data_IF_135220454672
#
_entry.id   IF_135220454672
#
_cell.length_a   1.000
_cell.length_b   1.000
_cell.length_c   1.000
_cell.angle_alpha   90.00
_cell.angle_beta   90.00
_cell.angle_gamma   90.00
#
_symmetry.space_group_name_H-M   'P 1'
#
loop_
_entity.id
_entity.type
_entity.pdbx_description
1 polymer ?
#
# COMPACT_ATOMS: atom_id res chain seq x y z
N UNK A 1 6.38 10.94 32.07
CA UNK A 1 6.29 10.00 30.65
C UNK A 1 5.52 11.24 29.76
N UNK A 2 6.14 11.88 28.69
CA UNK A 2 5.61 12.74 27.65
C UNK A 2 4.85 11.85 26.44
N UNK A 3 3.46 12.20 26.12
CA UNK A 3 2.94 12.04 25.11
C UNK A 3 2.65 13.00 24.03
N UNK A 4 2.65 12.23 22.76
CA UNK A 4 3.28 12.97 21.88
C UNK A 4 1.80 12.78 20.99
N UNK A 5 1.12 13.98 20.51
CA UNK A 5 -0.54 13.89 19.97
C UNK A 5 -0.33 14.55 18.85
N UNK A 6 -0.85 14.25 17.67
CA UNK A 6 -1.00 14.48 16.05
C UNK A 6 -2.68 15.36 16.44
N UNK A 7 -2.41 16.22 15.59
CA UNK A 7 -3.94 17.25 15.40
C UNK A 7 -4.12 17.49 14.41
N UNK A 8 -5.47 17.15 13.52
CA UNK A 8 -5.99 17.75 12.14
C UNK A 8 -6.60 18.90 12.48
N UNK A 9 -7.03 19.54 11.16
CA UNK A 9 -7.86 20.89 11.56
C UNK A 9 -9.44 20.30 10.34
N UNK A 10 -10.37 21.18 11.27
CA UNK A 10 -11.53 20.67 11.03
C UNK A 10 -12.59 21.32 11.72
N UNK A 11 -13.22 22.16 11.31
CA UNK A 11 -14.21 23.23 11.87
C UNK A 11 -14.68 22.87 13.65
N UNK A 12 -14.38 23.50 14.37
CA UNK A 12 -14.80 23.19 15.61
C UNK A 12 -14.30 21.64 16.30
N UNK A 13 -12.91 20.76 15.76
CA UNK A 13 -12.41 19.91 17.08
C UNK A 13 -11.94 18.66 16.70
N UNK A 14 -11.08 18.16 16.70
CA UNK A 14 -10.49 16.72 16.38
C UNK A 14 -11.49 15.75 17.35
N UNK A 15 -12.45 14.89 17.31
CA UNK A 15 -12.48 13.96 17.83
C UNK A 15 -11.35 12.67 18.06
N UNK A 16 -10.54 12.66 18.49
CA UNK A 16 -9.84 11.62 18.42
C UNK A 16 -10.41 10.32 18.47
N UNK A 17 -10.01 9.84 17.79
CA UNK A 17 -10.32 8.12 17.57
C UNK A 17 -9.44 7.23 18.37
N UNK A 18 -9.90 6.43 19.34
CA UNK A 18 -8.71 6.38 19.91
C UNK A 18 -8.55 4.37 19.08
N UNK A 19 -7.69 4.53 18.06
CA UNK A 19 -7.18 3.37 17.50
C UNK A 19 -6.23 2.27 18.52
N UNK A 20 -7.14 2.27 19.77
CA UNK A 20 -6.40 0.99 20.64
C UNK A 20 -7.35 -0.06 20.66
N UNK A 21 -6.45 -1.14 20.18
CA UNK A 21 -7.77 -2.81 20.74
C UNK A 21 -6.28 -3.64 20.20
N UNK A 22 -6.92 -4.48 20.52
CA UNK A 22 -5.65 -6.11 20.82
C UNK A 22 -5.67 -6.01 19.43
N UNK A 23 -4.24 -5.88 18.54
CA UNK A 23 -3.62 -6.83 17.53
C UNK A 23 -2.66 -5.48 17.09
N UNK A 24 -2.93 -4.32 17.26
CA UNK A 24 -2.17 -3.33 16.86
C UNK A 24 -0.45 -3.33 17.53
N UNK A 25 0.51 -3.55 17.33
CA UNK A 25 1.92 -3.44 18.00
C UNK A 25 1.80 -2.06 18.60
N UNK A 26 1.92 -2.16 20.14
CA UNK A 26 2.12 -0.79 20.84
C UNK A 26 3.54 -0.16 20.48
N UNK A 27 4.60 -0.92 19.88
CA UNK A 27 6.07 0.07 19.75
C UNK A 27 6.06 -0.42 17.95
N UNK A 28 6.20 0.97 17.44
CA UNK A 28 6.22 0.73 15.53
C UNK A 28 7.96 0.42 15.23
N UNK A 29 7.86 -0.36 14.16
CA UNK A 29 9.31 -0.67 14.12
C UNK A 29 10.10 0.88 14.44
N UNK A 30 11.15 0.53 14.37
CA UNK A 30 12.47 2.09 14.32
C UNK A 30 12.43 2.44 12.63
N UNK A 31 12.07 1.47 11.28
CA UNK A 31 12.53 1.64 10.31
C UNK A 31 11.24 2.13 9.65
N UNK A 32 10.39 2.67 10.37
CA UNK A 32 9.19 2.82 9.60
C UNK A 32 8.97 4.05 8.69
N UNK A 33 10.15 4.69 8.81
CA UNK A 33 10.34 6.12 8.19
C UNK A 33 11.32 5.70 6.73
N UNK A 34 12.19 4.98 6.83
CA UNK A 34 12.99 4.08 5.88
C UNK A 34 11.72 3.37 4.88
N UNK A 35 11.10 2.67 5.49
CA UNK A 35 10.08 1.94 4.12
C UNK A 35 9.04 2.94 3.47
N UNK A 36 9.12 4.45 3.86
CA UNK A 36 8.15 5.18 2.88
C UNK A 36 9.46 6.09 2.21
N UNK A 37 10.58 5.96 2.21
CA UNK A 37 11.87 6.76 1.54
C UNK A 37 12.07 6.17 0.14
N UNK A 38 11.28 5.25 0.17
CA UNK A 38 12.19 4.04 -1.45
C UNK A 38 10.24 3.85 -1.80
N UNK A 39 10.79 3.64 -2.99
CA UNK A 39 9.23 2.72 -3.81
C UNK A 39 9.97 1.11 -3.43
N UNK A 40 8.51 0.29 -3.19
CA UNK A 40 8.78 -0.80 -2.49
C UNK A 40 8.87 -2.32 -3.99
N UNK A 41 9.76 -2.77 -4.00
CA UNK A 41 9.64 -3.38 -5.29
C UNK A 41 8.34 -4.30 -5.21
N UNK A 42 7.72 -5.01 -6.48
CA UNK A 42 7.02 -5.40 -6.62
C UNK A 42 7.16 -6.97 -7.20
N UNK A 43 6.53 -8.06 -7.33
CA UNK A 43 7.16 -9.29 -7.95
C UNK A 43 7.46 -9.27 -9.04
N UNK A 44 8.43 -10.05 -9.37
CA UNK A 44 8.56 -10.23 -10.72
C UNK A 44 8.07 -9.97 -11.93
N UNK A 45 6.94 -10.99 -11.80
CA UNK A 45 5.77 -11.40 -12.34
C UNK A 45 4.95 -10.11 -12.70
N UNK A 46 4.20 -9.48 -11.97
CA UNK A 46 3.40 -8.09 -12.15
C UNK A 46 4.22 -7.29 -12.73
N UNK A 47 5.77 -6.78 -12.93
CA UNK A 47 6.31 -6.19 -12.90
C UNK A 47 6.68 -6.83 -14.85
N UNK A 48 6.43 -8.01 -15.41
CA UNK A 48 6.23 -8.59 -16.80
C UNK A 48 4.95 -8.54 -17.12
N UNK A 49 3.97 -8.48 -16.19
CA UNK A 49 2.72 -7.68 -16.60
C UNK A 49 2.55 -6.41 -16.94
N UNK A 50 3.19 -5.40 -16.39
CA UNK A 50 2.69 -4.28 -16.23
C UNK A 50 3.87 -3.56 -17.73
N UNK A 51 4.75 -4.90 -18.19
CA UNK A 51 5.49 -4.51 -19.32
C UNK A 51 4.33 -4.92 -20.04
N UNK A 52 3.82 -5.96 -20.90
CA UNK A 52 2.85 -6.37 -21.73
C UNK A 52 1.61 -4.94 -21.66
N UNK A 53 1.15 -4.05 -20.76
CA UNK A 53 0.70 -3.46 -20.92
C UNK A 53 0.78 -1.98 -21.19
N UNK A 54 2.14 -1.83 -21.31
CA UNK A 54 3.14 -0.66 -21.81
C UNK A 54 3.21 -1.12 -23.32
N UNK A 55 3.26 -2.37 -23.95
CA UNK A 55 3.50 -2.56 -25.63
C UNK A 55 2.07 -2.97 -25.68
N UNK A 56 0.71 -2.86 -25.11
CA UNK A 56 -0.46 -2.92 -26.29
C UNK A 56 -1.48 -1.97 -26.11
N UNK A 57 -0.53 -0.25 -25.57
CA UNK A 57 -0.78 0.56 -26.04
C UNK A 57 -1.90 0.91 -24.68
N UNK A 58 -2.13 0.17 -23.58
CA UNK A 58 -3.00 0.16 -22.83
C UNK A 58 -3.02 0.58 -22.10
N UNK A 59 -1.98 1.59 -21.69
CA UNK A 59 -1.17 2.38 -20.74
C UNK A 59 -0.82 3.56 -22.17
N UNK A 60 -0.74 5.04 -21.56
CA UNK A 60 -0.55 5.79 -22.56
C UNK A 60 1.25 6.13 -22.30
N UNK A 61 1.71 6.09 -23.57
CA UNK A 61 3.56 6.36 -23.46
C UNK A 61 4.00 7.38 -22.58
N UNK A 62 3.61 8.21 -22.16
CA UNK A 62 3.58 9.20 -21.21
C UNK A 62 4.19 8.47 -19.85
N UNK A 63 3.42 7.21 -19.97
CA UNK A 63 3.78 7.25 -18.28
C UNK A 63 4.71 5.75 -18.39
N UNK A 64 5.03 5.02 -19.29
CA UNK A 64 5.91 4.12 -19.86
C UNK A 64 7.66 4.27 -18.80
N UNK A 65 8.08 5.43 -19.05
CA UNK A 65 9.85 5.43 -18.14
C UNK A 65 9.12 5.35 -16.75
N UNK A 66 7.74 5.86 -16.02
CA UNK A 66 7.76 5.68 -14.86
C UNK A 66 7.48 4.59 -14.39
N UNK A 67 6.08 3.49 -15.20
CA UNK A 67 6.05 2.04 -14.96
C UNK A 67 7.92 1.62 -15.00
N UNK A 68 8.35 1.71 -15.80
CA UNK A 68 9.96 0.87 -16.01
C UNK A 68 11.21 1.25 -14.95
N UNK A 69 10.86 2.73 -14.27
CA UNK A 69 11.82 2.83 -13.15
C UNK A 69 11.23 2.22 -11.75
N UNK A 70 10.05 1.29 -12.35
CA UNK A 70 9.32 0.32 -10.38
C UNK A 70 10.47 -0.62 -10.23
N UNK A 71 10.97 -0.82 -9.31
CA UNK A 71 11.84 -1.93 -8.69
C UNK A 71 11.19 -3.18 -8.62
N UNK A 72 11.29 -4.36 -9.14
CA UNK A 72 11.34 -5.59 -8.68
C UNK A 72 12.07 -6.30 -8.51
N UNK A 73 11.16 -7.66 -7.42
CA UNK A 73 11.92 -8.48 -6.67
C UNK A 73 11.67 -10.23 -6.67
N UNK A 74 12.28 -11.03 -6.90
CA UNK A 74 12.28 -12.60 -7.41
C UNK A 74 11.30 -13.24 -5.76
N UNK A 75 11.77 -12.72 -4.77
CA UNK A 75 11.68 -13.57 -3.83
C UNK A 75 10.27 -12.37 -3.15
N UNK A 76 10.06 -11.89 -3.50
CA UNK A 76 8.44 -11.10 -3.29
C UNK A 76 7.19 -11.99 -3.48
N UNK A 77 6.39 -12.56 -2.53
CA UNK A 77 5.46 -13.22 -2.59
C UNK A 77 4.37 -12.31 -2.81
N UNK A 78 3.18 -11.79 -3.75
CA UNK A 78 2.19 -10.97 -3.45
C UNK A 78 1.34 -11.92 -2.42
N UNK A 79 1.29 -11.08 -1.80
CA UNK A 79 -0.36 -11.68 -0.39
C UNK A 79 -1.36 -10.94 -1.11
N UNK A 80 -2.15 -11.53 -1.39
CA UNK A 80 -3.66 -11.12 -2.14
C UNK A 80 -4.17 -11.53 -0.80
N UNK A 81 -4.76 -10.90 0.03
CA UNK A 81 -6.00 -11.05 1.22
C UNK A 81 -7.23 -10.77 0.80
N UNK A 82 -7.71 -11.48 -0.13
CA UNK A 82 -8.90 -11.71 -0.35
C UNK A 82 -9.50 -11.96 1.25
N UNK A 83 -10.15 -10.77 1.32
CA UNK A 83 -11.23 -10.72 2.14
C UNK A 83 -12.76 -11.75 1.71
N UNK A 84 -12.93 -12.94 1.62
CA UNK A 84 -13.55 -13.64 1.13
C UNK A 84 -15.17 -13.10 1.20
N UNK A 85 -15.93 -12.27 1.37
CA UNK A 85 -17.34 -12.20 1.79
C UNK A 85 -17.75 -12.75 0.70
N UNK A 86 -18.31 -14.35 0.52
CA UNK A 86 -19.40 -14.64 0.01
C UNK A 86 -20.32 -14.16 0.18
N UNK A 87 -20.89 -13.58 -0.79
CA UNK A 87 -22.23 -13.68 -1.24
C UNK A 87 -23.29 -13.86 -1.89
N UNK A 88 -23.17 -15.35 -1.51
CA UNK A 88 -24.60 -15.90 -2.41
C UNK A 88 -25.96 -15.22 -2.46
N UNK A 89 -26.45 -14.90 -3.59
CA UNK A 89 -27.61 -14.43 -3.60
C UNK A 89 -28.52 -15.45 -4.90
N UNK A 90 -29.08 -16.39 -4.12
CA UNK A 90 -30.08 -17.24 -5.13
C UNK A 90 -30.75 -16.56 -6.22
N UNK A 91 -30.84 -17.35 -7.50
CA UNK A 91 -32.08 -17.18 -8.08
C UNK A 91 -33.20 -17.60 -8.07
#
# INVERSE_FOLDING_TARGET
>A
MRKLSLVMKGDEGFESICVSGRGRPTKYPDNIKQLYDKPRPISTLKKKDLMKLCKTEAIPVEFHEWYQSIPSCSKQKDTILISESENDSDN
#
